data_IF_416497153197
#
_entry.id   IF_416497153197
#
_cell.length_a   1.000
_cell.length_b   1.000
_cell.length_c   1.000
_cell.angle_alpha   90.00
_cell.angle_beta   90.00
_cell.angle_gamma   90.00
#
_symmetry.space_group_name_H-M   'P 1'
#
loop_
_entity.id
_entity.type
_entity.pdbx_description
1 polymer ?
#
# COMPACT_ATOMS: atom_id res chain seq x y z
N UNK A 1 -14.63 -3.30 -7.19
CA UNK A 1 -13.10 -3.00 -7.30
C UNK A 1 -12.64 -4.13 -8.23
N UNK A 2 -12.50 -3.84 -9.62
CA UNK A 2 -11.58 -4.76 -10.11
C UNK A 2 -9.93 -4.74 -9.58
N UNK A 3 -8.94 -5.57 -10.20
CA UNK A 3 -7.83 -5.52 -9.78
C UNK A 3 -7.08 -4.04 -10.38
N UNK A 4 -7.22 -4.59 -11.72
CA UNK A 4 -6.39 -3.80 -12.67
C UNK A 4 -7.41 -2.23 -12.69
N UNK A 5 -8.22 -2.54 -12.12
CA UNK A 5 -8.83 -0.70 -11.90
C UNK A 5 -8.64 0.00 -10.29
N UNK A 6 -8.24 -0.97 -9.36
CA UNK A 6 -7.75 -0.98 -7.97
C UNK A 6 -6.01 -0.55 -8.68
N UNK A 7 -5.59 -1.14 -9.50
CA UNK A 7 -3.88 -0.78 -9.36
C UNK A 7 -3.38 0.22 -10.16
N UNK A 8 -4.43 0.99 -11.32
CA UNK A 8 -3.98 2.19 -12.04
C UNK A 8 -4.60 3.31 -10.88
N UNK A 9 -5.47 3.09 -10.02
CA UNK A 9 -5.98 4.10 -8.62
C UNK A 9 -4.78 3.93 -7.85
N UNK A 10 -3.71 3.03 -7.56
CA UNK A 10 -2.78 3.08 -7.01
C UNK A 10 -1.20 3.44 -7.35
N UNK A 11 -1.52 3.38 -8.91
CA UNK A 11 -0.14 4.41 -9.64
C UNK A 11 -0.81 5.73 -9.54
N UNK A 12 -1.71 5.98 -9.76
CA UNK A 12 -2.03 7.52 -9.97
C UNK A 12 -1.93 7.98 -8.48
N UNK A 13 -1.90 7.53 -7.17
CA UNK A 13 -1.85 7.62 -5.85
C UNK A 13 -0.74 8.24 -5.52
N UNK A 14 0.70 6.84 -5.99
CA UNK A 14 1.97 7.04 -5.98
C UNK A 14 2.50 8.03 -7.05
N UNK A 15 1.57 8.41 -7.92
CA UNK A 15 2.80 9.41 -9.29
C UNK A 15 3.30 10.48 -8.35
N UNK A 16 2.94 10.90 -7.25
CA UNK A 16 3.92 11.61 -6.45
C UNK A 16 3.90 10.87 -5.13
N UNK A 17 5.22 10.98 -5.05
CA UNK A 17 5.99 9.92 -3.54
C UNK A 17 5.43 10.07 -2.52
N UNK A 18 4.74 9.82 -1.79
CA UNK A 18 3.65 9.61 -0.29
C UNK A 18 4.52 9.37 0.27
N UNK A 19 4.10 10.00 2.18
CA UNK A 19 4.66 8.92 2.83
C UNK A 19 3.45 8.42 3.98
N UNK A 20 4.05 7.04 3.81
CA UNK A 20 3.25 5.96 4.74
C UNK A 20 3.86 5.71 6.17
N UNK A 21 2.57 5.07 6.67
CA UNK A 21 2.98 4.27 8.20
C UNK A 21 2.62 2.57 7.93
N UNK A 22 2.87 1.91 8.02
CA UNK A 22 2.57 0.57 8.64
C UNK A 22 2.74 0.66 10.03
N UNK A 23 1.32 -0.76 10.19
CA UNK A 23 0.71 -1.16 11.69
C UNK A 23 1.47 -0.93 12.44
N UNK A 24 2.86 -1.71 12.34
CA UNK A 24 4.01 -1.22 13.34
C UNK A 24 4.41 0.28 13.51
N UNK A 25 3.87 1.19 13.34
CA UNK A 25 4.25 2.65 13.09
C UNK A 25 5.42 3.21 12.56
N UNK A 26 5.81 2.14 11.43
CA UNK A 26 7.33 2.61 10.61
C UNK A 26 6.82 2.98 9.63
N UNK A 27 7.18 4.29 9.58
CA UNK A 27 7.17 5.27 8.32
C UNK A 27 8.09 5.23 7.10
N UNK A 28 7.35 5.14 5.69
CA UNK A 28 7.64 4.64 4.75
C UNK A 28 7.56 6.04 3.73
N UNK A 29 8.18 5.93 2.44
CA UNK A 29 7.72 6.54 0.61
C UNK A 29 7.45 5.28 0.05
N UNK A 30 6.65 5.63 -0.61
CA UNK A 30 6.33 4.83 -1.38
C UNK A 30 6.01 5.57 -2.34
N UNK A 31 6.57 4.95 -3.68
CA UNK A 31 6.30 5.69 -5.23
C UNK A 31 6.73 4.88 -6.72
N UNK A 32 5.34 5.28 -7.55
CA UNK A 32 5.42 3.98 -8.53
C UNK A 32 6.70 4.35 -9.49
N UNK A 33 7.49 3.20 -9.75
CA UNK A 33 8.73 3.28 -11.06
C UNK A 33 7.57 3.33 -12.66
N UNK A 34 7.56 3.97 -13.02
CA UNK A 34 7.00 3.60 -14.32
C UNK A 34 7.95 2.70 -15.30
N UNK A 35 8.79 3.58 -15.15
CA UNK A 35 9.89 2.63 -15.73
C UNK A 35 10.12 1.02 -15.82
N UNK A 36 10.53 0.54 -14.06
CA UNK A 36 10.47 -0.47 -13.58
C UNK A 36 8.77 -1.36 -13.61
N UNK A 37 7.90 -0.79 -13.73
CA UNK A 37 6.50 -1.01 -13.59
C UNK A 37 6.25 -1.97 -12.17
N UNK A 38 6.86 -1.26 -10.91
CA UNK A 38 6.79 -1.45 -9.96
C UNK A 38 6.76 -0.30 -9.14
N UNK A 39 6.39 -0.74 -7.65
CA UNK A 39 6.17 0.21 -6.75
C UNK A 39 7.55 0.04 -5.85
N UNK A 40 7.94 1.47 -5.47
CA UNK A 40 9.09 1.74 -4.68
C UNK A 40 8.90 1.65 -3.37
N UNK A 41 9.33 1.26 -2.42
CA UNK A 41 9.18 1.28 -1.03
C UNK A 41 10.57 1.34 -0.40
N UNK A 42 10.39 2.94 0.20
CA UNK A 42 11.65 3.26 0.89
C UNK A 42 11.33 3.82 2.57
N UNK A 43 11.70 2.62 3.34
CA UNK A 43 11.40 2.55 4.76
C UNK A 43 12.29 3.72 5.76
N UNK A 44 11.98 4.66 6.22
CA UNK A 44 12.85 5.83 6.56
C UNK A 44 14.15 5.48 8.35
N UNK A 45 13.60 3.91 8.62
CA UNK A 45 14.23 3.21 9.12
C UNK A 45 15.78 3.05 8.76
N UNK A 46 15.72 2.60 7.58
CA UNK A 46 17.15 1.65 7.00
C UNK A 46 17.37 2.31 5.31
N UNK A 47 16.65 3.54 4.96
CA UNK A 47 16.52 3.74 3.83
C UNK A 47 16.80 3.37 2.39
N UNK A 48 16.63 1.70 2.79
CA UNK A 48 17.15 0.72 1.54
C UNK A 48 15.35 0.78 0.69
N UNK A 49 15.86 1.28 -0.78
CA UNK A 49 14.72 0.96 -1.26
C UNK A 49 14.13 -0.78 -1.78
N UNK A 50 13.16 -1.04 -1.64
CA UNK A 50 12.53 -1.86 -1.84
C UNK A 50 11.34 -1.98 -3.18
N UNK A 51 11.80 -3.27 -4.14
CA UNK A 51 10.56 -3.23 -5.47
C UNK A 51 9.52 -4.23 -4.64
N UNK A 52 8.36 -3.38 -4.92
CA UNK A 52 6.73 -4.60 -5.05
C UNK A 52 6.54 -4.48 -6.73
N UNK A 53 6.54 -5.95 -6.60
CA UNK A 53 5.93 -6.41 -8.12
C UNK A 53 4.72 -5.71 -7.98
N UNK A 54 3.75 -5.60 -9.21
CA UNK A 54 2.39 -5.97 -9.54
C UNK A 54 1.83 -7.52 -8.96
N UNK A 55 2.91 -8.22 -9.41
CA UNK A 55 1.88 -9.59 -9.11
C UNK A 55 1.85 -10.02 -7.67
N UNK A 56 3.15 -9.28 -6.85
CA UNK A 56 3.46 -9.34 -5.20
C UNK A 56 1.77 -8.41 -4.73
N UNK A 57 1.85 -7.83 -5.29
CA UNK A 57 0.46 -6.53 -4.99
C UNK A 57 -0.60 -6.91 -5.26
N UNK A 58 -0.93 -8.06 -6.31
CA UNK A 58 -2.14 -8.49 -6.79
C UNK A 58 -2.33 -9.45 -5.53
N UNK A 59 -1.67 -10.71 -5.90
CA UNK A 59 -1.30 -11.87 -4.94
C UNK A 59 -2.44 -11.31 -3.00
N UNK A 60 -1.33 -10.10 -2.57
CA UNK A 60 -2.26 -9.74 -1.46
C UNK A 60 -3.05 -8.81 -1.26
N UNK A 61 -3.82 -8.35 -2.56
CA UNK A 61 -5.08 -7.59 -2.65
C UNK A 61 -6.33 -8.56 -3.01
N UNK A 62 -5.99 -9.72 -3.74
CA UNK A 62 -6.75 -10.83 -3.99
C UNK A 62 -6.91 -11.74 -2.76
N UNK A 63 -5.56 -11.85 -1.52
CA UNK A 63 -5.83 -12.39 -0.33
C UNK A 63 -6.54 -11.71 0.86
N UNK A 64 -6.36 -10.20 0.42
CA UNK A 64 -6.94 -9.30 1.25
C UNK A 64 -8.89 -9.46 1.16
N UNK A 65 -9.40 -9.50 -0.04
CA UNK A 65 -10.63 -9.78 -0.40
C UNK A 65 -11.32 -11.03 0.33
N UNK A 66 -10.13 -12.00 0.20
CA UNK A 66 -10.69 -13.76 0.57
C UNK A 66 -10.72 -13.32 2.14
N UNK A 67 -9.88 -12.72 3.19
CA UNK A 67 -10.23 -12.53 4.22
C UNK A 67 -10.78 -11.54 4.52
N UNK A 68 -11.73 -10.83 4.06
CA UNK A 68 -12.56 -9.44 4.30
C UNK A 68 -13.87 -10.69 4.37
N UNK A 69 -14.23 -11.71 4.26
CA UNK A 69 -15.31 -12.62 4.78
C UNK A 69 -15.02 -13.02 5.86
N UNK A 70 -13.96 -13.80 6.74
CA UNK A 70 -13.54 -14.28 7.66
C UNK A 70 -12.79 -13.09 9.14
N UNK A 71 -12.65 -12.16 8.75
CA UNK A 71 -11.59 -11.39 9.85
C UNK A 71 -12.24 -10.19 9.58
N UNK A 72 -12.25 -9.16 10.81
CA UNK A 72 -12.60 -7.70 11.44
C UNK A 72 -11.47 -7.35 10.82
N UNK A 73 -10.11 -7.64 11.10
CA UNK A 73 -8.75 -6.82 11.06
C UNK A 73 -8.01 -7.35 9.95
N UNK A 74 -8.50 -6.99 8.79
CA UNK A 74 -7.43 -8.04 7.35
C UNK A 74 -6.24 -7.68 7.65
N UNK A 75 -6.09 -6.18 8.15
CA UNK A 75 -4.92 -4.96 7.53
C UNK A 75 -3.34 -5.66 8.45
N UNK A 76 -3.94 -7.05 9.39
CA UNK A 76 -2.82 -7.50 9.80
C UNK A 76 -1.33 -8.22 8.58
N UNK A 77 -0.08 -7.69 8.98
CA UNK A 77 0.77 -8.22 8.09
C UNK A 77 1.13 -9.89 8.43
N UNK A 78 0.84 -10.31 9.29
CA UNK A 78 0.69 -12.01 10.08
C UNK A 78 0.04 -13.17 8.93
N UNK A 79 -0.99 -12.16 8.31
CA UNK A 79 -1.94 -13.03 8.08
C UNK A 79 -1.52 -12.89 6.01
N UNK A 80 -0.41 -12.74 5.77
CA UNK A 80 0.02 -12.58 4.20
C UNK A 80 1.70 -12.72 4.43
N UNK A 81 2.07 -12.85 5.64
CA UNK A 81 3.40 -13.47 5.27
C UNK A 81 4.04 -15.10 4.54
N UNK A 82 2.74 -15.78 4.38
CA UNK A 82 3.19 -17.09 3.37
C UNK A 82 3.07 -16.06 1.74
N UNK A 83 2.42 -15.14 1.24
CA UNK A 83 2.60 -14.51 0.15
C UNK A 83 3.74 -13.53 -0.01
N UNK A 84 4.22 -12.58 0.90
CA UNK A 84 5.01 -12.03 0.27
C UNK A 84 5.31 -10.97 1.41
N UNK A 85 6.99 -11.00 1.94
CA UNK A 85 7.75 -10.01 3.04
C UNK A 85 7.40 -8.81 2.58
N UNK A 86 6.86 -8.48 1.81
CA UNK A 86 6.58 -7.07 1.75
C UNK A 86 5.35 -6.25 1.78
N UNK A 87 4.23 -7.59 2.63
CA UNK A 87 3.24 -7.31 3.32
C UNK A 87 2.44 -6.31 4.00
N UNK A 88 3.87 -5.70 5.25
CA UNK A 88 3.81 -4.70 5.96
C UNK A 88 3.36 -3.22 5.28
N UNK A 89 4.43 -3.59 4.16
CA UNK A 89 4.16 -2.08 3.24
C UNK A 89 2.85 -1.74 2.32
N UNK A 90 2.89 -3.15 1.63
CA UNK A 90 1.63 -3.40 0.89
C UNK A 90 0.01 -2.71 1.58
N UNK A 91 -0.28 -3.49 2.58
CA UNK A 91 -1.57 -3.33 3.50
C UNK A 91 -1.44 -1.68 3.39
N UNK A 92 -0.69 -0.77 4.24
CA UNK A 92 -1.34 0.63 3.94
C UNK A 92 -1.52 0.98 2.76
N UNK A 93 -0.49 0.71 1.68
CA UNK A 93 -1.10 1.49 0.39
C UNK A 93 -2.24 1.12 -0.18
N UNK A 94 -2.58 0.13 0.06
CA UNK A 94 -3.82 -0.74 0.03
C UNK A 94 -5.43 0.23 0.50
N UNK A 95 -4.96 0.44 2.00
CA UNK A 95 -5.63 1.27 2.77
C UNK A 95 -5.52 2.76 2.43
N UNK A 96 -4.58 3.28 1.70
CA UNK A 96 -4.75 4.38 1.43
C UNK A 96 -5.31 4.89 -0.07
N UNK A 97 -5.45 3.58 -0.73
CA UNK A 97 -6.05 3.75 -2.12
C UNK A 97 -8.08 4.05 -1.67
N UNK A 98 -7.86 2.41 -0.66
CA UNK A 98 -9.56 2.56 -0.77
C UNK A 98 -10.05 4.08 0.40
N UNK A 99 -9.27 4.81 0.69
CA UNK A 99 -9.35 5.83 1.55
C UNK A 99 -9.44 6.99 0.64
N UNK A 100 -8.76 7.26 0.28
CA UNK A 100 -8.61 8.56 -0.66
C UNK A 100 -9.36 8.20 -2.38
N UNK A 101 -9.38 7.28 -2.62
CA UNK A 101 -10.50 6.93 -3.57
C UNK A 101 -11.60 6.59 -3.35
N UNK A 102 -11.79 6.99 -2.03
CA UNK A 102 -13.84 6.56 -1.29
C UNK A 102 -14.21 8.43 -0.97
N UNK A 103 -13.44 9.18 -0.04
CA UNK A 103 -13.28 10.52 0.61
C UNK A 103 -11.94 11.30 0.55
N UNK A 104 -12.05 11.88 -0.34
CA UNK A 104 -10.91 13.11 0.15
C UNK A 104 -11.11 13.23 1.28
N UNK A 105 -10.53 13.15 2.60
CA UNK A 105 -9.55 14.36 3.50
C UNK A 105 -8.29 14.22 3.41
N UNK A 106 -8.29 15.47 2.75
CA UNK A 106 -6.96 15.92 2.28
C UNK A 106 -6.67 16.30 4.14
N UNK A 107 -5.44 15.90 4.78
CA UNK A 107 -5.23 16.52 6.02
C UNK A 107 -4.54 17.72 6.09
N UNK A 108 -5.53 18.90 5.75
CA UNK A 108 -5.35 20.38 5.75
C UNK A 108 -4.52 20.11 7.10
N UNK A 109 -2.81 20.73 7.18
CA UNK A 109 -2.27 20.96 8.07
C UNK A 109 -2.78 22.23 8.98
N UNK A 110 -3.06 22.17 10.15
CA UNK A 110 -3.58 23.32 11.27
C UNK A 110 -2.30 24.40 11.03
N UNK A 111 -2.88 25.38 10.19
CA UNK A 111 -2.16 27.12 10.22
C UNK A 111 -1.74 27.42 11.84
N UNK A 112 -0.73 27.40 11.91
CA UNK A 112 -0.62 28.35 12.86
C UNK A 112 -0.22 29.96 13.05
#
# INVERSE_FOLDING_TARGET
MEFDEFWENTKKLLARDIELETISRTKFKAGFDSTGGVIVVTPNSTNLPRDVSKGDFKKVYQKMRELKRKYEDIYRPALYQRITRNSSYILPIIKAVHTEGGKQKTLEKPET
#
